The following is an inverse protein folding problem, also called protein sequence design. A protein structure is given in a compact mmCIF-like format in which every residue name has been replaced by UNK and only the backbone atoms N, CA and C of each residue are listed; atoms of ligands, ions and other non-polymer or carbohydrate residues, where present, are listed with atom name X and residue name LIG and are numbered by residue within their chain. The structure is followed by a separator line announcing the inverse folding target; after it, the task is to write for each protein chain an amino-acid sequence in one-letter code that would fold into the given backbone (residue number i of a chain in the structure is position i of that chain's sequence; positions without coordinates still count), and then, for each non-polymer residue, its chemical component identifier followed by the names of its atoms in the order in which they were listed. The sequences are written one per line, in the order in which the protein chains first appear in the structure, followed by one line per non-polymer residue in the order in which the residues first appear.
data_IF_771915142018
#
_entry.id   IF_771915142018
#
_cell.length_a   1.000
_cell.length_b   1.000
_cell.length_c   1.000
_cell.angle_alpha   90.00
_cell.angle_beta   90.00
_cell.angle_gamma   90.00
#
_symmetry.space_group_name_H-M   'P 1'
#
loop_
_entity.id
_entity.type
_entity.pdbx_description
1 polymer ?
#
# COMPACT_ATOMS: atom_id res chain seq x y z
N UNK A 1 -6.34 14.22 -7.04
CA UNK A 1 -6.92 14.74 -5.71
C UNK A 1 -8.11 13.82 -6.39
N UNK A 2 -8.74 14.43 -7.56
CA UNK A 2 -10.38 13.83 -8.09
C UNK A 2 -10.09 12.00 -8.46
N UNK A 3 -8.93 11.42 -8.43
CA UNK A 3 -8.50 10.04 -8.78
C UNK A 3 -8.73 9.50 -7.08
N UNK A 4 -7.74 10.18 -6.30
CA UNK A 4 -8.25 9.74 -4.97
C UNK A 4 -9.63 9.88 -4.24
N UNK A 5 -10.17 11.09 -4.68
CA UNK A 5 -11.28 11.59 -4.23
C UNK A 5 -12.57 10.87 -4.50
N UNK A 6 -12.47 10.24 -5.68
CA UNK A 6 -13.31 9.13 -6.07
C UNK A 6 -13.17 7.73 -5.73
N UNK A 7 -11.63 7.51 -5.82
CA UNK A 7 -11.59 5.99 -5.01
C UNK A 7 -12.07 6.03 -3.48
N UNK A 8 -12.10 7.26 -2.77
CA UNK A 8 -12.76 7.29 -1.66
C UNK A 8 -14.23 6.58 -1.35
N UNK A 9 -15.24 7.89 -2.31
CA UNK A 9 -16.41 7.69 -3.13
C UNK A 9 -16.62 6.40 -3.55
N UNK A 10 -16.11 5.69 -4.23
CA UNK A 10 -16.15 4.38 -4.66
C UNK A 10 -16.42 3.04 -3.31
N UNK A 11 -15.37 3.67 -2.69
CA UNK A 11 -15.21 2.48 -1.68
C UNK A 11 -16.00 2.40 -0.63
N UNK A 12 -16.42 3.90 -0.67
CA UNK A 12 -17.38 4.03 1.16
C UNK A 12 -18.84 4.22 0.20
N UNK A 13 -19.11 3.89 -0.71
CA UNK A 13 -20.81 3.40 -1.62
C UNK A 13 -20.77 2.04 -1.51
N UNK A 14 -19.20 1.25 -1.64
CA UNK A 14 -19.55 -0.16 -1.59
C UNK A 14 -19.29 -1.25 -0.38
N UNK A 15 -19.35 0.21 0.78
CA UNK A 15 -19.23 -0.35 2.51
C UNK A 15 -17.88 -1.46 2.83
N UNK A 16 -16.93 -1.24 1.90
CA UNK A 16 -15.71 -2.05 2.02
C UNK A 16 -15.35 -2.22 2.99
N UNK A 17 -15.74 -1.32 4.89
CA UNK A 17 -15.35 -1.37 5.68
C UNK A 17 -16.82 -0.97 5.97
N UNK A 18 -16.78 -1.26 8.04
CA UNK A 18 -18.18 -0.94 8.38
C UNK A 18 -17.73 0.41 9.01
N UNK A 19 -16.06 1.46 9.48
CA UNK A 19 -16.10 2.60 9.86
C UNK A 19 -15.76 3.11 8.78
N UNK A 20 -15.53 4.51 9.31
CA UNK A 20 -15.70 5.58 7.66
C UNK A 20 -14.54 5.59 7.62
N UNK A 21 -13.79 5.80 5.97
CA UNK A 21 -12.06 6.38 5.14
C UNK A 21 -11.82 7.54 5.99
N UNK A 22 -11.13 7.33 6.71
CA UNK A 22 -10.13 8.86 7.21
C UNK A 22 -8.71 9.63 6.63
N UNK A 23 -8.75 8.65 5.55
CA UNK A 23 -7.66 9.05 4.67
C UNK A 23 -7.44 10.28 4.18
N UNK A 24 -6.51 11.13 4.04
CA UNK A 24 -5.71 12.69 4.36
C UNK A 24 -5.23 12.80 2.49
N UNK A 25 -6.74 13.69 2.03
CA UNK A 25 -6.16 13.97 0.35
C UNK A 25 -5.98 15.68 0.51
N UNK A 26 -4.32 15.67 0.59
CA UNK A 26 -3.68 17.15 0.37
C UNK A 26 -2.94 17.23 -0.66
N UNK A 27 -2.29 18.59 -1.30
CA UNK A 27 -1.50 18.85 -2.08
C UNK A 27 0.14 18.59 -1.65
N UNK A 28 0.64 17.53 -2.39
CA UNK A 28 2.00 17.37 -1.64
C UNK A 28 3.04 18.56 -1.51
N UNK A 29 3.46 18.97 -0.77
CA UNK A 29 4.56 19.97 -0.31
C UNK A 29 5.68 20.00 -0.28
N UNK A 30 6.82 19.19 0.47
CA UNK A 30 7.55 18.47 0.85
C UNK A 30 7.52 17.32 0.30
N UNK A 31 8.66 16.87 0.12
CA UNK A 31 9.38 15.25 0.27
C UNK A 31 10.72 15.02 0.89
N UNK A 32 10.99 14.32 2.01
CA UNK A 32 12.38 14.01 2.29
C UNK A 32 12.68 12.68 2.06
N UNK A 33 13.27 12.34 1.38
CA UNK A 33 13.72 10.58 1.02
C UNK A 33 14.09 10.03 2.38
N UNK A 34 13.63 9.03 2.63
CA UNK A 34 14.34 8.44 4.31
C UNK A 34 15.93 7.33 3.57
N UNK A 35 16.20 7.60 4.79
CA UNK A 35 17.71 7.17 4.82
C UNK A 35 18.21 5.35 3.73
N UNK A 36 19.02 5.35 3.09
CA UNK A 36 19.17 4.32 2.47
C UNK A 36 19.40 2.90 2.59
N UNK A 37 19.57 2.65 4.12
CA UNK A 37 18.84 1.29 4.79
C UNK A 37 17.41 1.10 4.37
N UNK A 38 16.44 2.36 4.46
CA UNK A 38 14.89 2.24 4.54
C UNK A 38 14.28 1.59 2.98
N UNK A 39 15.68 1.91 2.24
CA UNK A 39 15.42 1.30 0.29
C UNK A 39 15.32 0.06 0.20
N UNK A 40 14.28 -0.37 -0.30
CA UNK A 40 14.32 -2.09 -1.29
C UNK A 40 14.24 -2.86 0.37
N UNK A 41 13.71 -2.46 1.56
CA UNK A 41 13.98 -3.58 2.77
C UNK A 41 13.54 -4.84 2.91
N UNK A 42 12.45 -4.71 2.37
CA UNK A 42 11.75 -5.84 2.39
C UNK A 42 12.25 -7.09 1.69
N UNK A 43 13.00 -6.45 0.71
CA UNK A 43 13.97 -7.20 -0.61
C UNK A 43 15.30 -7.57 -0.07
N UNK A 44 15.95 -6.56 0.85
CA UNK A 44 17.14 -6.83 1.50
C UNK A 44 17.26 -7.44 2.27
N UNK A 45 15.89 -7.36 3.14
CA UNK A 45 15.99 -8.54 4.71
C UNK A 45 14.75 -9.24 4.75
N UNK A 46 14.57 -10.10 4.00
CA UNK A 46 13.45 -10.68 3.83
C UNK A 46 12.63 -11.77 5.23
N UNK A 47 14.33 -12.17 6.19
CA UNK A 47 13.93 -12.82 6.77
C UNK A 47 13.91 -12.32 8.79
N UNK A 48 13.75 -10.84 8.12
CA UNK A 48 13.54 -10.17 9.34
C UNK A 48 11.93 -10.62 9.78
N UNK A 49 11.94 -10.70 11.34
CA UNK A 49 10.72 -11.04 11.80
C UNK A 49 9.42 -10.45 11.22
N UNK A 50 9.71 -9.24 10.96
CA UNK A 50 8.65 -8.51 10.80
C UNK A 50 7.97 -8.28 9.56
N UNK A 51 9.13 -8.45 8.38
CA UNK A 51 9.03 -9.03 7.06
C UNK A 51 8.07 -9.93 6.72
N UNK A 52 8.88 -11.43 7.59
CA UNK A 52 7.91 -12.68 7.30
C UNK A 52 6.29 -12.17 7.67
N UNK A 53 6.26 -11.55 9.05
CA UNK A 53 5.00 -11.70 9.70
C UNK A 53 3.46 -11.02 9.03
N UNK A 54 3.94 -9.51 8.57
CA UNK A 54 3.48 -8.57 8.11
C UNK A 54 3.57 -8.59 6.49
N UNK A 55 4.64 -8.31 6.33
CA UNK A 55 4.78 -7.94 5.05
C UNK A 55 4.72 -9.32 3.86
N UNK A 56 5.28 -10.50 4.21
CA UNK A 56 4.93 -11.47 3.37
C UNK A 56 3.82 -11.74 2.35
N UNK A 57 2.36 -11.97 3.64
CA UNK A 57 1.37 -12.16 3.91
C UNK A 57 0.65 -11.03 2.75
N UNK A 58 0.92 -10.18 2.82
CA UNK A 58 0.57 -8.70 2.17
C UNK A 58 0.76 -8.91 0.79
N UNK A 59 2.20 -9.00 0.20
CA UNK A 59 2.67 -9.56 -0.96
C UNK A 59 1.99 -10.74 -1.61
N UNK A 60 1.83 -11.71 -1.33
CA UNK A 60 1.10 -13.19 -1.47
C UNK A 60 -0.11 -12.73 -1.98
N UNK A 61 -0.89 -11.75 -1.10
CA UNK A 61 -2.29 -11.45 -1.42
C UNK A 61 -2.37 -10.93 -2.73
N UNK A 62 -1.34 -9.65 -2.76
CA UNK A 62 -0.98 -8.82 -3.92
C UNK A 62 -0.61 -9.90 -5.02
N UNK A 63 0.17 -10.68 -5.61
CA UNK A 63 0.54 -11.68 -6.24
C UNK A 63 -0.62 -12.44 -6.99
N UNK A 64 -1.38 -12.89 -6.09
CA UNK A 64 -2.50 -13.89 -6.32
C UNK A 64 -3.94 -12.50 -6.44
N UNK A 65 -4.05 -11.56 -6.50
CA UNK A 65 -5.19 -11.24 -6.75
C UNK A 65 -4.86 -10.23 -8.03
N UNK A 66 -3.50 -10.08 -8.35
CA UNK A 66 -3.08 -9.25 -9.81
C UNK A 66 -1.81 -9.59 -10.66
N UNK A 67 -1.79 -11.52 -10.66
CA UNK A 67 -1.02 -11.72 -11.52
C UNK A 67 -1.24 -11.48 -12.73
N UNK A 68 -2.15 -11.20 -13.44
CA UNK A 68 -2.05 -10.85 -15.06
C UNK A 68 -1.66 -9.26 -15.20
N UNK A 69 -1.68 -8.88 -13.99
CA UNK A 69 -0.50 -7.10 -13.91
C UNK A 69 0.46 -7.25 -13.91
N UNK A 70 1.35 -8.41 -13.43
CA UNK A 70 2.57 -8.49 -12.56
C UNK A 70 3.45 -8.41 -13.72
N UNK A 71 4.39 -7.04 -14.41
CA UNK A 71 5.63 -7.05 -15.20
C UNK A 71 6.14 -8.30 -15.11
N UNK A 72 6.44 -9.30 -16.26
CA UNK A 72 7.38 -10.17 -16.72
C UNK A 72 9.08 -9.50 -16.54
#
# INVERSE_FOLDING_TARGET
RAEAEHAIAELAAEKVWDDPIVTEVMPLTEFYPAEEYHRDYFRLHPDQAYCRAVIAPKVAKARKAFLEKLKR
#
